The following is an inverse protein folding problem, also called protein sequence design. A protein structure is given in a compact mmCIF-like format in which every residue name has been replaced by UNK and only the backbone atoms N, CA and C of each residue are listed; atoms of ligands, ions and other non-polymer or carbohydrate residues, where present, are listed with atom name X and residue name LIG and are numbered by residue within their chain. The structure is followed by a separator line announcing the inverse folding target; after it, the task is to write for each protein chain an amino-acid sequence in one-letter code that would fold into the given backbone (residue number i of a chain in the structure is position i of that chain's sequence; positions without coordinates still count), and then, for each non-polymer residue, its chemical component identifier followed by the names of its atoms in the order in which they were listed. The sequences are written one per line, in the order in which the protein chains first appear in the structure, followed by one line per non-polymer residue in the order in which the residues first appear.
data_IF_071267527223
#
_entry.id   IF_071267527223
#
_cell.length_a   1.000
_cell.length_b   1.000
_cell.length_c   1.000
_cell.angle_alpha   90.00
_cell.angle_beta   90.00
_cell.angle_gamma   90.00
#
_symmetry.space_group_name_H-M   'P 1'
#
loop_
_entity.id
_entity.type
_entity.pdbx_description
1 polymer ?
#
# COMPACT_ATOMS: atom_id res chain seq x y z
N UNK A 1 15.24 4.27 -5.48
CA UNK A 1 14.31 4.31 -4.55
C UNK A 1 13.00 5.49 -4.03
N UNK A 2 11.71 4.97 -3.62
CA UNK A 2 11.22 6.22 -3.44
C UNK A 2 10.21 6.13 -2.32
N UNK A 3 10.23 6.59 -1.26
CA UNK A 3 9.57 6.56 0.09
C UNK A 3 8.39 7.69 -0.26
N UNK A 4 6.70 6.75 0.95
CA UNK A 4 6.09 8.22 0.77
C UNK A 4 5.45 7.67 2.39
N UNK A 5 5.02 7.91 2.86
CA UNK A 5 4.39 7.87 4.21
C UNK A 5 2.90 8.19 4.51
N UNK A 6 1.85 8.09 4.34
CA UNK A 6 0.52 8.38 3.82
C UNK A 6 -0.09 7.95 5.58
N UNK A 7 -1.07 8.46 6.01
CA UNK A 7 -2.12 8.06 7.19
C UNK A 7 -3.61 7.77 6.42
N UNK A 8 -3.57 6.51 6.99
CA UNK A 8 -4.95 5.75 6.22
C UNK A 8 -6.15 6.40 6.85
N UNK A 9 -6.92 7.12 6.42
CA UNK A 9 -8.16 8.29 6.57
C UNK A 9 -8.94 7.32 6.44
N UNK A 10 -9.30 6.44 5.43
CA UNK A 10 -10.58 5.83 5.38
C UNK A 10 -10.60 4.32 5.70
N UNK A 11 -11.75 4.02 5.23
CA UNK A 11 -12.06 2.34 6.34
C UNK A 11 -11.54 1.19 5.55
N UNK A 12 -10.25 0.89 5.08
CA UNK A 12 -9.82 0.05 3.91
C UNK A 12 -9.73 -1.33 4.67
N UNK A 13 -9.89 -1.23 6.10
CA UNK A 13 -9.21 -2.43 6.58
C UNK A 13 -10.52 -3.27 6.99
N UNK A 14 -11.76 -2.61 6.55
CA UNK A 14 -13.12 -3.11 7.01
C UNK A 14 -13.60 -4.23 6.49
N UNK A 15 -13.07 -4.24 4.92
CA UNK A 15 -13.70 -5.78 3.81
C UNK A 15 -12.00 -5.76 3.51
N UNK A 16 -12.29 -7.23 2.87
CA UNK A 16 -10.94 -7.58 2.45
C UNK A 16 -11.04 -6.88 1.03
N UNK A 17 -11.79 -6.64 -0.12
CA UNK A 17 -12.25 -6.06 -1.00
C UNK A 17 -10.66 -4.85 -1.31
N UNK A 18 -11.37 -3.83 -0.06
CA UNK A 18 -9.35 -2.54 -0.58
C UNK A 18 -8.36 -3.14 -0.60
N UNK A 19 -8.39 -4.08 0.21
CA UNK A 19 -6.67 -4.60 0.34
C UNK A 19 -6.65 -5.75 -1.26
N UNK A 20 -7.13 -6.35 -1.12
CA UNK A 20 -7.37 -6.84 -2.45
C UNK A 20 -7.25 -6.01 -4.04
N UNK A 21 -7.87 -5.30 -4.01
CA UNK A 21 -7.46 -4.16 -5.00
C UNK A 21 -6.20 -3.54 -4.99
N UNK A 22 -5.68 -2.93 -3.53
CA UNK A 22 -4.21 -2.29 -3.80
C UNK A 22 -3.39 -2.90 -3.84
N UNK A 23 -3.42 -4.57 -3.76
CA UNK A 23 -2.41 -5.46 -4.22
C UNK A 23 -2.59 -5.58 -5.75
N UNK A 24 -3.96 -5.63 -6.36
CA UNK A 24 -3.58 -4.95 -7.64
C UNK A 24 -2.97 -4.09 -8.34
N UNK A 25 -3.16 -3.15 -7.78
CA UNK A 25 -2.61 -1.90 -8.43
C UNK A 25 -1.10 -1.67 -7.96
N UNK A 26 -1.06 -2.57 -6.99
CA UNK A 26 0.81 -2.37 -6.51
C UNK A 26 1.28 -3.67 -8.32
N UNK A 27 0.21 -4.64 -8.59
CA UNK A 27 0.98 -5.61 -9.03
C UNK A 27 1.09 -5.28 -10.60
N UNK A 28 0.42 -4.01 -10.92
CA UNK A 28 0.68 -3.86 -12.10
C UNK A 28 1.94 -3.04 -12.50
N UNK A 29 2.96 -2.70 -11.58
CA UNK A 29 3.69 -1.90 -11.66
C UNK A 29 5.01 -2.86 -11.53
N UNK A 30 6.29 -2.90 -12.74
CA UNK A 30 7.45 -3.66 -12.30
C UNK A 30 8.39 -3.58 -11.19
N UNK A 31 7.99 -2.11 -10.11
CA UNK A 31 8.96 -1.99 -9.46
C UNK A 31 8.78 -3.02 -8.08
N UNK A 32 9.74 -3.14 -6.99
CA UNK A 32 9.45 -3.85 -5.73
C UNK A 32 8.88 -2.72 -4.37
N UNK A 33 7.57 -3.18 -4.69
CA UNK A 33 7.00 -2.14 -3.31
C UNK A 33 6.52 -2.89 -2.31
N UNK A 34 7.14 -2.64 -1.22
CA UNK A 34 6.41 -3.01 0.24
C UNK A 34 6.01 -1.67 0.75
N UNK A 35 4.84 -2.07 2.08
CA UNK A 35 3.79 -1.09 3.33
C UNK A 35 4.71 -1.94 3.77
N UNK A 36 5.25 -0.44 5.21
CA UNK A 36 5.69 -0.65 6.36
C UNK A 36 4.78 0.12 7.32
N UNK A 37 4.70 -0.88 8.61
CA UNK A 37 3.84 -0.16 9.33
C UNK A 37 4.51 -0.79 10.51
N UNK A 38 5.03 0.32 11.28
CA UNK A 38 5.27 0.37 12.58
C UNK A 38 6.83 -0.87 12.16
N UNK A 39 6.80 -1.38 12.57
CA UNK A 39 8.25 -2.86 12.64
C UNK A 39 7.97 -3.95 11.78
N UNK A 40 6.57 -3.74 11.25
CA UNK A 40 6.20 -4.68 9.93
C UNK A 40 6.30 -4.38 8.48
N UNK A 41 7.06 -4.83 7.74
CA UNK A 41 7.34 -4.49 6.55
C UNK A 41 6.85 -5.98 5.27
N UNK A 42 5.68 -5.37 4.85
CA UNK A 42 5.46 -6.93 3.69
C UNK A 42 5.24 -6.35 2.21
N UNK A 43 5.04 -7.55 1.55
CA UNK A 43 5.44 -7.03 -0.05
C UNK A 43 4.05 -7.05 -0.12
N UNK A 44 3.81 -5.26 -0.82
CA UNK A 44 2.50 -4.71 -1.70
C UNK A 44 1.90 -6.08 -2.42
N UNK A 45 2.48 -6.72 -3.31
CA UNK A 45 1.62 -6.99 -4.22
C UNK A 45 1.44 -8.79 -2.97
N UNK A 46 1.36 -9.11 -2.20
CA UNK A 46 1.09 -10.01 -2.14
C UNK A 46 -0.46 -9.98 -0.72
N UNK A 47 -1.05 -10.73 -1.24
CA UNK A 47 -2.39 -10.32 -0.67
C UNK A 47 -2.10 -10.77 1.10
N UNK A 48 -1.66 -11.99 1.05
CA UNK A 48 -1.65 -12.55 2.45
C UNK A 48 -1.06 -11.66 3.39
N UNK A 49 0.32 -11.31 3.00
CA UNK A 49 1.23 -10.31 3.68
C UNK A 49 0.88 -8.41 3.93
N UNK A 50 -0.54 -8.43 2.95
CA UNK A 50 -0.89 -7.28 3.70
C UNK A 50 -2.45 -7.47 3.95
N UNK A 51 -2.85 -8.69 3.90
CA UNK A 51 -4.15 -9.03 5.25
C UNK A 51 -3.38 -9.35 6.35
N UNK A 52 -2.20 -9.79 6.35
CA UNK A 52 -1.60 -9.83 7.81
C UNK A 52 -1.24 -8.13 8.43
N UNK A 53 -1.06 -7.39 7.40
CA UNK A 53 -0.93 -6.23 8.39
C UNK A 53 -2.46 -5.00 8.74
N UNK A 54 -3.48 -5.70 8.90
CA UNK A 54 -4.46 -5.45 9.13
C UNK A 54 -4.78 -3.63 9.72
N UNK A 55 -4.72 -3.02 7.92
CA UNK A 55 -4.38 -1.45 7.93
C UNK A 55 -5.89 -1.01 8.72
N UNK A 56 -5.89 -0.58 9.59
CA UNK A 56 -6.66 0.72 10.38
C UNK A 56 -6.47 2.26 10.25
N UNK A 57 -7.95 2.43 10.17
CA UNK A 57 -8.21 4.25 10.42
C UNK A 57 -7.29 4.81 11.36
N UNK A 58 -6.61 5.67 10.60
CA UNK A 58 -5.39 6.53 11.58
C UNK A 58 -4.03 6.11 11.67
N UNK A 59 -3.88 5.50 10.98
CA UNK A 59 -2.52 4.82 10.75
C UNK A 59 -2.11 5.17 9.75
N UNK A 60 -0.50 5.15 10.17
CA UNK A 60 0.90 5.61 9.34
C UNK A 60 0.90 4.44 8.72
N UNK A 61 1.03 4.78 7.17
CA UNK A 61 2.29 3.62 6.54
C UNK A 61 3.21 4.34 5.80
N UNK A 62 4.05 3.28 5.91
CA UNK A 62 5.50 3.77 4.25
C UNK A 62 4.90 2.94 3.44
N UNK A 63 5.40 3.55 2.50
CA UNK A 63 5.01 2.91 1.18
C UNK A 63 6.07 2.57 0.07
N UNK A 64 7.32 1.90 0.08
CA UNK A 64 8.24 2.01 -0.63
C UNK A 64 8.45 1.09 -1.62
N UNK A 65 8.92 1.78 -2.85
CA UNK A 65 9.22 1.59 -4.15
C UNK A 65 10.36 1.55 -4.64
N UNK A 66 10.61 0.59 -5.47
CA UNK A 66 12.09 0.47 -5.81
C UNK A 66 12.52 -0.05 -7.26
N UNK A 67 12.21 0.36 -8.42
CA UNK A 67 12.36 0.03 -9.83
C UNK A 67 12.23 1.02 -10.73
N UNK A 68 12.15 0.99 -11.86
CA UNK A 68 12.09 1.64 -13.23
C UNK A 68 11.00 2.81 -13.27
N UNK A 69 9.53 2.26 -12.65
CA UNK A 69 8.40 2.89 -12.10
C UNK A 69 7.80 3.07 -10.84
N UNK A 70 9.33 3.30 -9.69
CA UNK A 70 9.05 3.28 -8.38
C UNK A 70 7.56 4.80 -8.28
N UNK A 71 7.98 5.78 -8.94
CA UNK A 71 7.24 7.10 -8.37
C UNK A 71 5.99 6.92 -9.13
N UNK A 72 5.62 6.21 -10.27
CA UNK A 72 4.56 5.95 -10.55
C UNK A 72 3.17 5.22 -9.62
N UNK A 73 4.59 3.73 -9.55
CA UNK A 73 3.62 2.92 -8.39
C UNK A 73 3.59 3.78 -7.15
N UNK A 74 4.14 4.61 -6.63
CA UNK A 74 3.83 5.14 -5.54
C UNK A 74 2.91 6.11 -5.42
N UNK A 75 2.53 6.95 -6.92
CA UNK A 75 1.58 7.93 -6.45
C UNK A 75 0.35 7.24 -7.20
N UNK A 76 0.54 5.54 -7.58
CA UNK A 76 -1.21 5.13 -7.75
C UNK A 76 -1.64 4.88 -6.68
N UNK A 77 -0.51 4.33 -5.58
CA UNK A 77 -0.92 3.79 -4.23
C UNK A 77 -1.46 5.00 -3.62
N UNK A 78 -1.02 5.90 -3.23
CA UNK A 78 -1.83 7.16 -2.80
C UNK A 78 -2.61 7.32 -3.55
N UNK A 79 -3.06 7.54 -4.70
CA UNK A 79 -4.19 8.03 -5.36
C UNK A 79 -5.07 7.07 -4.78
N UNK A 80 -4.92 5.42 -4.35
CA UNK A 80 -5.76 4.80 -4.32
C UNK A 80 -6.02 5.00 -3.10
N UNK A 81 -5.49 4.84 -1.91
CA UNK A 81 -5.90 5.09 -1.01
C UNK A 81 -6.89 6.50 -0.57
N UNK A 82 -6.32 7.67 -1.00
CA UNK A 82 -6.72 8.78 -1.03
C UNK A 82 -8.52 8.36 -1.29
N UNK A 83 -8.72 8.09 -2.64
CA UNK A 83 -10.17 7.97 -2.97
C UNK A 83 -10.82 6.96 -2.03
N UNK A 84 -10.11 6.17 -1.04
CA UNK A 84 -11.00 5.49 0.15
C UNK A 84 -11.89 6.06 1.37
N UNK A 85 -11.86 7.62 1.06
CA UNK A 85 -12.13 8.70 1.94
C UNK A 85 -13.77 8.87 1.61
#
# INVERSE_FOLDING_TARGET
MTEKTLTIEARVNTDVSPLAMLVQVASQYESSIYVEIQEKKVNAKSIMGMMSLGLAQGEQITIIANGPDEQDAVNAIDTYISKQQ
#
